data_IF_650110601587
#
_entry.id   IF_650110601587
#
_cell.length_a   1.000
_cell.length_b   1.000
_cell.length_c   1.000
_cell.angle_alpha   90.00
_cell.angle_beta   90.00
_cell.angle_gamma   90.00
#
_symmetry.space_group_name_H-M   'P 1'
#
loop_
_entity.id
_entity.type
_entity.pdbx_description
1 polymer ?
#
# COMPACT_ATOMS: atom_id res chain seq x y z
N UNK A 1 -27.87 1.48 19.53
CA UNK A 1 -27.23 2.75 19.60
C UNK A 1 -26.46 2.55 19.14
N UNK A 2 -25.64 2.54 17.67
CA UNK A 2 -24.80 2.20 17.01
C UNK A 2 -23.50 3.42 17.62
N UNK A 3 -22.30 2.74 17.63
CA UNK A 3 -21.45 3.96 18.11
C UNK A 3 -20.37 3.96 16.69
N UNK A 4 -20.69 5.19 15.99
CA UNK A 4 -20.05 5.08 14.40
C UNK A 4 -18.48 5.71 15.18
N UNK A 5 -17.80 4.60 14.44
CA UNK A 5 -16.44 5.43 14.60
C UNK A 5 -15.84 6.07 12.84
N UNK A 6 -16.63 7.17 12.98
CA UNK A 6 -15.93 8.27 12.28
C UNK A 6 -14.66 8.30 12.36
N UNK A 7 -13.91 7.58 11.63
CA UNK A 7 -12.00 7.71 11.75
C UNK A 7 -12.28 9.45 11.25
N UNK A 8 -12.07 10.07 12.01
CA UNK A 8 -12.09 11.48 11.15
C UNK A 8 -10.54 11.47 10.71
N UNK A 9 -10.72 12.12 8.91
CA UNK A 9 -9.42 12.10 8.25
C UNK A 9 -8.17 12.56 8.85
N UNK A 10 -8.52 13.40 9.79
CA UNK A 10 -7.55 13.70 10.29
C UNK A 10 -6.57 12.91 11.12
N UNK A 11 -6.95 11.91 11.82
CA UNK A 11 -6.29 10.50 12.29
C UNK A 11 -5.28 10.13 11.14
N UNK A 12 -4.48 10.72 12.57
CA UNK A 12 -2.36 10.10 11.51
C UNK A 12 -1.93 9.30 12.41
N UNK A 13 -1.47 8.16 11.39
CA UNK A 13 -1.05 7.00 12.43
C UNK A 13 0.24 6.69 12.16
N UNK A 14 1.00 6.95 13.19
CA UNK A 14 2.82 6.26 12.87
C UNK A 14 3.35 5.28 12.86
N UNK A 15 4.11 4.37 11.99
CA UNK A 15 4.26 3.21 12.09
C UNK A 15 5.65 2.88 11.75
N UNK A 16 6.04 1.45 11.71
CA UNK A 16 7.56 1.27 11.46
C UNK A 16 7.41 1.01 9.96
N UNK A 17 8.43 1.37 9.18
CA UNK A 17 8.90 0.89 8.00
C UNK A 17 8.70 -0.88 7.94
N UNK A 18 8.82 -1.90 7.43
CA UNK A 18 8.86 -3.27 7.52
C UNK A 18 10.25 -3.16 6.50
N UNK A 19 10.12 -2.85 5.64
CA UNK A 19 10.92 -2.59 4.54
C UNK A 19 12.90 -1.99 5.43
N UNK A 20 12.37 -1.50 6.42
CA UNK A 20 13.96 -1.07 7.33
C UNK A 20 14.56 -2.38 7.64
N UNK A 21 15.90 -2.80 7.12
CA UNK A 21 16.85 -3.64 8.20
C UNK A 21 17.14 -3.79 8.97
N UNK A 22 16.61 -2.90 10.00
CA UNK A 22 16.90 -3.09 11.02
C UNK A 22 15.62 -3.48 12.21
N UNK A 23 14.12 -3.59 11.20
CA UNK A 23 13.44 -4.62 11.76
C UNK A 23 13.60 -6.31 11.85
N UNK A 24 13.27 -6.75 13.02
CA UNK A 24 12.98 -8.08 13.50
C UNK A 24 11.89 -8.56 12.69
N UNK A 25 11.23 -9.83 12.02
CA UNK A 25 10.27 -10.62 12.06
C UNK A 25 10.16 -11.46 10.92
N UNK A 26 9.73 -12.47 10.78
CA UNK A 26 9.51 -13.48 9.85
C UNK A 26 8.32 -12.61 9.14
N UNK A 27 8.76 -13.61 7.40
CA UNK A 27 7.78 -12.99 6.46
C UNK A 27 6.74 -12.97 6.79
N UNK A 28 5.96 -14.18 7.37
CA UNK A 28 4.50 -14.25 7.74
C UNK A 28 3.83 -12.98 8.83
N UNK A 29 4.44 -12.79 9.40
CA UNK A 29 4.81 -11.83 10.54
C UNK A 29 4.66 -10.15 9.86
N UNK A 30 5.71 -10.00 8.81
CA UNK A 30 5.69 -8.84 7.86
C UNK A 30 4.52 -8.99 7.28
N UNK A 31 3.66 -9.36 6.69
CA UNK A 31 2.63 -9.90 5.33
C UNK A 31 1.46 -9.47 6.58
N UNK A 32 1.66 -10.06 7.44
CA UNK A 32 0.15 -9.49 8.57
C UNK A 32 0.24 -8.18 9.26
N UNK A 33 1.52 -7.90 9.58
CA UNK A 33 2.00 -6.39 9.88
C UNK A 33 0.95 -5.54 8.49
N UNK A 34 1.63 -5.62 7.88
CA UNK A 34 1.02 -4.58 6.72
C UNK A 34 -0.19 -4.87 6.33
N UNK A 35 -0.84 -5.94 6.49
CA UNK A 35 -2.54 -6.55 6.30
C UNK A 35 -3.30 -5.91 7.67
N UNK A 36 -2.96 -5.70 9.03
CA UNK A 36 -3.60 -5.32 10.12
C UNK A 36 -3.24 -3.66 10.34
N UNK A 37 -1.37 -3.85 10.25
CA UNK A 37 -0.88 -2.81 11.28
C UNK A 37 -0.75 -2.47 12.73
N UNK A 38 -0.66 -3.77 12.78
CA UNK A 38 -0.46 -4.63 14.11
C UNK A 38 0.97 -4.53 14.86
N UNK A 39 1.42 -3.32 14.86
CA UNK A 39 2.59 -3.42 15.25
C UNK A 39 3.12 -4.28 16.23
N UNK A 40 2.74 -5.06 17.19
CA UNK A 40 2.50 -6.20 17.78
C UNK A 40 3.56 -7.00 17.50
N UNK A 41 3.69 -7.43 15.66
CA UNK A 41 4.35 -8.27 15.24
C UNK A 41 5.49 -8.57 14.76
N UNK A 42 6.04 -7.32 14.83
CA UNK A 42 7.10 -6.48 14.18
C UNK A 42 7.73 -6.42 15.60
N UNK A 43 9.53 -6.43 15.20
CA UNK A 43 10.54 -5.89 16.79
C UNK A 43 11.35 -5.15 16.03
N UNK A 44 11.69 -3.85 16.24
CA UNK A 44 12.15 -2.87 15.80
C UNK A 44 12.81 -1.58 16.86
N UNK A 45 14.08 -1.70 16.57
CA UNK A 45 15.09 -0.72 17.60
C UNK A 45 14.24 0.50 17.43
N UNK A 46 14.63 1.47 18.27
CA UNK A 46 13.94 3.27 18.76
C UNK A 46 14.86 4.15 17.23
N UNK A 47 15.56 3.88 16.69
CA UNK A 47 16.19 4.57 15.49
C UNK A 47 15.06 3.98 14.58
N UNK A 48 14.37 2.69 14.28
CA UNK A 48 13.87 2.92 12.66
C UNK A 48 13.38 3.91 12.25
N UNK A 49 13.22 3.62 10.55
CA UNK A 49 12.50 4.81 9.72
C UNK A 49 10.82 4.26 9.96
N UNK A 50 10.05 5.69 10.44
CA UNK A 50 9.12 5.26 10.60
C UNK A 50 8.46 6.45 9.40
N UNK A 51 7.25 5.96 9.61
CA UNK A 51 5.91 7.17 8.52
C UNK A 51 5.51 7.44 9.48
N UNK A 52 4.81 8.68 9.13
CA UNK A 52 3.08 9.14 9.59
C UNK A 52 2.45 9.00 8.45
N UNK A 53 1.45 8.54 8.57
CA UNK A 53 0.29 8.57 7.42
C UNK A 53 -1.46 8.43 7.92
N UNK A 54 -2.23 9.30 7.20
CA UNK A 54 -3.75 9.55 7.30
C UNK A 54 -4.16 9.12 5.88
N UNK A 55 -5.67 8.46 6.43
CA UNK A 55 -7.05 8.32 5.44
C UNK A 55 -6.75 9.56 4.51
N UNK A 56 -6.78 8.86 3.14
CA UNK A 56 -7.59 10.06 2.04
C UNK A 56 -9.00 10.05 2.07
N UNK A 57 -9.34 11.60 1.62
CA UNK A 57 -10.88 11.73 2.05
C UNK A 57 -11.72 11.19 0.31
N UNK A 58 -12.93 11.65 -0.25
CA UNK A 58 -12.57 10.84 -1.35
C UNK A 58 -12.28 11.70 -2.08
N UNK A 59 -12.39 12.84 -2.25
CA UNK A 59 -12.05 13.95 -3.25
C UNK A 59 -10.11 13.81 -4.01
N UNK A 60 -9.39 13.11 -2.72
CA UNK A 60 -8.33 13.27 -2.94
C UNK A 60 -7.79 11.75 -2.75
N UNK A 61 -8.88 11.04 -2.97
CA UNK A 61 -8.98 9.55 -3.55
C UNK A 61 -9.46 9.62 -5.29
N UNK A 62 -10.05 10.26 -5.23
CA UNK A 62 -10.30 10.88 -7.24
C UNK A 62 -9.39 12.01 -7.42
N UNK A 63 -8.68 12.75 -6.93
CA UNK A 63 -7.61 12.84 -7.54
C UNK A 63 -6.91 12.19 -8.39
N UNK A 64 -6.00 11.12 -6.87
CA UNK A 64 -5.11 10.37 -7.13
C UNK A 64 -5.40 9.31 -8.26
N UNK A 65 -6.60 8.72 -8.32
CA UNK A 65 -7.50 8.11 -9.78
C UNK A 65 -7.33 8.94 -10.78
N UNK A 66 -7.58 10.17 -11.28
CA UNK A 66 -7.51 10.82 -12.09
C UNK A 66 -6.31 11.11 -12.92
N UNK A 67 -4.96 11.11 -11.36
CA UNK A 67 -3.37 11.26 -12.16
C UNK A 67 -3.47 10.09 -12.77
N UNK A 68 -3.88 8.65 -12.02
CA UNK A 68 -2.95 7.81 -13.10
C UNK A 68 -3.89 7.39 -14.35
N UNK A 69 -4.88 7.90 -14.25
CA UNK A 69 -5.75 8.19 -16.03
C UNK A 69 -6.53 6.88 -15.47
N UNK A 70 -7.23 6.42 -17.20
CA UNK A 70 -8.25 5.52 -16.89
C UNK A 70 -7.82 3.96 -16.13
N UNK A 71 -8.81 3.62 -15.36
CA UNK A 71 -8.84 2.58 -14.33
C UNK A 71 -9.66 1.47 -15.07
N UNK A 72 -9.14 0.24 -15.18
CA UNK A 72 -9.92 -1.03 -16.46
C UNK A 72 -10.48 -1.41 -15.54
N UNK A 73 -11.80 -1.71 -15.85
CA UNK A 73 -12.68 -2.33 -14.65
C UNK A 73 -12.13 -3.93 -14.92
N UNK A 74 -12.20 -4.09 -16.18
CA UNK A 74 -11.65 -5.72 -16.39
C UNK A 74 -10.48 -6.11 -15.91
N UNK A 75 -9.81 -5.66 -15.82
CA UNK A 75 -8.43 -5.83 -14.80
C UNK A 75 -8.33 -5.49 -13.57
N UNK A 76 -8.87 -4.49 -13.01
CA UNK A 76 -9.55 -4.76 -11.50
C UNK A 76 -10.29 -6.33 -10.78
N UNK A 77 -10.76 -6.82 -12.05
CA UNK A 77 -11.88 -7.86 -11.20
C UNK A 77 -10.57 -9.14 -11.71
N UNK A 78 -9.85 -8.86 -12.60
CA UNK A 78 -9.02 -9.82 -12.79
C UNK A 78 -7.47 -9.96 -11.47
N UNK A 79 -7.09 -8.41 -11.61
CA UNK A 79 -6.43 -8.38 -10.23
C UNK A 79 -7.21 -9.15 -8.50
N UNK A 80 -8.02 -9.09 -8.48
CA UNK A 80 -8.58 -9.62 -7.61
C UNK A 80 -9.15 -11.10 -7.75
N UNK A 81 -9.12 -11.33 -8.68
CA UNK A 81 -9.26 -13.14 -8.98
C UNK A 81 -8.06 -13.68 -9.00
N UNK A 82 -6.71 -13.03 -8.87
CA UNK A 82 -5.27 -13.27 -9.03
C UNK A 82 -4.51 -13.08 -7.95
N UNK A 83 -5.57 -12.11 -6.85
CA UNK A 83 -5.05 -12.02 -5.18
C UNK A 83 -5.99 -13.38 -4.31
N UNK A 84 -6.81 -13.19 -5.04
CA UNK A 84 -7.57 -14.40 -4.22
C UNK A 84 -6.82 -16.09 -4.54
N UNK A 85 -6.86 -15.98 -5.11
CA UNK A 85 -6.18 -17.62 -5.55
C UNK A 85 -4.52 -17.65 -5.48
N UNK A 86 -3.98 -16.88 -4.75
CA UNK A 86 -2.70 -16.31 -4.04
C UNK A 86 -3.19 -15.98 -2.87
N UNK A 87 -3.90 -15.77 -2.23
CA UNK A 87 -4.11 -16.41 -0.57
C UNK A 87 -3.41 -17.01 0.51
N UNK A 88 -3.07 -16.54 0.97
CA UNK A 88 -1.96 -18.05 1.99
C UNK A 88 -0.94 -18.62 1.57
N UNK A 89 -0.60 -17.98 0.15
CA UNK A 89 0.95 -18.62 -0.56
C UNK A 89 2.05 -18.29 -0.59
N UNK A 90 2.93 -18.22 -0.60
CA UNK A 90 4.40 -17.65 -0.37
C UNK A 90 5.12 -18.40 -1.55
N UNK A 91 6.02 -17.54 -1.98
CA UNK A 91 7.47 -17.95 -2.84
C UNK A 91 6.88 -18.57 -4.31
N UNK A 92 7.60 -19.40 -4.43
CA UNK A 92 6.83 -20.73 -5.75
C UNK A 92 5.49 -20.82 -6.17
N UNK A 93 4.53 -21.24 -5.06
CA UNK A 93 3.49 -22.02 -4.82
C UNK A 93 2.81 -20.48 -5.03
N UNK A 94 2.97 -19.28 -4.47
CA UNK A 94 2.43 -17.84 -4.89
C UNK A 94 1.96 -17.71 -6.21
N UNK A 95 3.99 -17.69 -7.11
CA UNK A 95 4.31 -17.73 -8.68
C UNK A 95 3.23 -18.69 -9.13
N UNK A 96 3.30 -20.07 -9.08
CA UNK A 96 2.45 -21.40 -9.93
C UNK A 96 1.42 -21.04 -9.61
N UNK A 97 0.20 -20.32 -8.78
CA UNK A 97 -1.00 -19.78 -8.50
C UNK A 97 -1.60 -18.97 -9.36
N UNK A 98 -0.61 -17.95 -9.09
CA UNK A 98 -0.93 -17.10 -10.69
C UNK A 98 -0.67 -16.73 -11.89
N UNK A 99 -0.03 -18.42 -12.69
CA UNK A 99 0.01 -18.97 -13.48
C UNK A 99 -1.03 -19.55 -13.88
N UNK A 100 -1.50 -20.44 -13.11
CA UNK A 100 -2.69 -20.95 -13.28
C UNK A 100 -3.79 -20.23 -13.04
N UNK A 101 -4.15 -19.62 -12.76
CA UNK A 101 -5.01 -18.27 -12.33
C UNK A 101 -5.02 -17.54 -13.72
N UNK A 102 -4.20 -16.98 -14.22
CA UNK A 102 -4.06 -16.46 -15.99
C UNK A 102 -4.00 -17.64 -16.99
N UNK A 103 -3.48 -18.58 -16.63
CA UNK A 103 -4.07 -19.71 -17.85
C UNK A 103 -5.55 -19.62 -18.32
N UNK A 104 -6.27 -19.72 -17.37
CA UNK A 104 -7.76 -19.83 -17.65
C UNK A 104 -8.36 -18.11 -18.79
N UNK A 105 -7.48 -17.15 -18.24
CA UNK A 105 -7.58 -16.03 -18.98
C UNK A 105 -7.84 -15.84 -20.65
N UNK A 106 -8.97 -15.23 -21.10
CA UNK A 106 -8.70 -14.86 -22.76
C UNK A 106 -7.84 -13.74 -22.90
N UNK A 107 -7.49 -13.28 -24.22
CA UNK A 107 -5.98 -12.39 -24.39
C UNK A 107 -6.65 -11.17 -24.35
N UNK A 108 -8.09 -10.99 -24.08
CA UNK A 108 -8.94 -9.64 -23.48
C UNK A 108 -8.45 -9.18 -22.19
N UNK A 109 -8.80 -10.48 -21.34
CA UNK A 109 -8.73 -10.11 -19.71
C UNK A 109 -6.97 -10.14 -19.32
N UNK A 110 -6.07 -10.94 -20.19
CA UNK A 110 -5.06 -10.75 -19.90
C UNK A 110 -3.95 -9.13 -20.22
N UNK A 111 -4.65 -8.85 -21.32
CA UNK A 111 -4.46 -7.40 -21.56
C UNK A 111 -5.35 -6.44 -20.57
N UNK A 112 -6.39 -6.51 -20.36
CA UNK A 112 -7.17 -5.64 -19.16
C UNK A 112 -6.17 -5.62 -17.88
N UNK A 113 -5.55 -6.78 -17.37
CA UNK A 113 -5.21 -7.06 -15.94
C UNK A 113 -3.78 -6.10 -16.32
N UNK A 114 -2.88 -6.58 -17.16
CA UNK A 114 -1.65 -5.38 -17.34
C UNK A 114 -1.95 -4.14 -17.65
N UNK A 115 -2.70 -3.70 -18.21
CA UNK A 115 -3.57 -2.33 -18.30
C UNK A 115 -4.11 -1.64 -16.91
N UNK A 116 -3.88 -2.54 -16.33
CA UNK A 116 -4.69 -2.52 -14.56
C UNK A 116 -3.28 -2.18 -13.60
N UNK A 117 -2.29 -3.10 -13.33
CA UNK A 117 -0.94 -3.03 -12.74
C UNK A 117 -0.91 -1.80 -13.41
N UNK A 118 -0.50 -1.14 -14.74
CA UNK A 118 0.51 -0.74 -15.16
C UNK A 118 -0.33 1.13 -14.31
N UNK A 119 -1.67 1.27 -14.41
CA UNK A 119 -2.50 2.00 -13.86
C UNK A 119 -2.09 2.13 -12.24
N UNK A 120 -2.28 0.87 -11.51
CA UNK A 120 -2.13 0.46 -10.35
C UNK A 120 -0.42 1.48 -10.25
N UNK A 121 0.16 1.04 -10.53
CA UNK A 121 1.81 1.79 -10.72
C UNK A 121 2.03 2.97 -10.73
N UNK A 122 1.10 3.81 -11.36
CA UNK A 122 1.35 5.14 -11.86
C UNK A 122 0.42 5.76 -10.92
N UNK A 123 -1.12 5.04 -10.20
CA UNK A 123 -1.73 5.80 -9.10
C UNK A 123 -1.40 5.68 -7.59
N UNK A 124 -0.48 4.91 -7.55
CA UNK A 124 0.55 4.55 -6.32
C UNK A 124 1.10 5.83 -5.36
N UNK A 125 2.10 6.48 -6.35
CA UNK A 125 2.62 7.12 -5.85
C UNK A 125 2.07 8.45 -5.42
N UNK A 126 0.54 8.86 -6.14
CA UNK A 126 -0.48 10.09 -6.08
C UNK A 126 -0.95 9.55 -5.01
N UNK A 127 -1.25 8.29 -4.69
CA UNK A 127 -2.19 7.98 -2.74
C UNK A 127 -0.70 8.26 -1.84
N UNK A 128 0.13 7.51 -1.77
CA UNK A 128 1.46 7.89 -1.54
C UNK A 128 1.80 9.62 -0.89
N UNK A 129 1.50 10.30 -1.77
CA UNK A 129 2.16 11.62 -1.83
C UNK A 129 0.46 12.63 -1.27
N UNK A 130 -0.19 12.00 -1.43
CA UNK A 130 -1.75 12.87 -0.67
C UNK A 130 -1.67 12.42 0.81
N UNK A 131 -1.32 11.04 1.41
CA UNK A 131 -1.71 10.42 2.25
C UNK A 131 -0.46 10.37 3.57
N UNK A 132 1.13 10.28 2.96
CA UNK A 132 2.21 10.33 3.76
C UNK A 132 2.20 12.45 4.15
N UNK A 133 2.57 11.74 5.76
CA UNK A 133 2.40 12.92 6.37
C UNK A 133 3.68 13.25 6.81
N UNK A 134 4.58 12.46 7.22
CA UNK A 134 5.97 12.37 7.72
C UNK A 134 6.77 11.21 7.80
N UNK A 135 7.92 11.24 7.29
CA UNK A 135 8.94 10.36 7.66
C UNK A 135 9.89 10.63 8.55
N UNK A 136 10.30 9.79 9.44
CA UNK A 136 11.48 9.68 10.70
C UNK A 136 12.17 8.76 10.65
N UNK A 137 13.14 9.36 11.16
CA UNK A 137 14.45 8.75 11.89
C UNK A 137 16.01 9.17 10.73
N UNK A 138 17.08 8.27 10.81
CA UNK A 138 18.03 9.11 10.46
C UNK A 138 17.88 9.78 8.86
N UNK A 139 18.26 10.91 8.42
CA UNK A 139 17.92 11.47 7.70
C UNK A 139 16.66 12.06 6.57
N UNK A 140 15.39 11.43 7.79
CA UNK A 140 14.03 12.00 7.54
C UNK A 140 13.87 13.12 8.42
N UNK A 141 14.30 13.47 9.57
CA UNK A 141 13.75 14.62 10.76
C UNK A 141 13.69 15.23 10.24
N UNK A 142 12.90 16.56 10.24
CA UNK A 142 12.60 17.50 9.82
C UNK A 142 12.52 17.88 8.18
N UNK A 143 12.35 16.89 7.43
CA UNK A 143 12.09 17.29 5.55
C UNK A 143 10.65 17.61 5.74
N UNK A 144 10.26 19.15 5.28
CA UNK A 144 8.99 19.24 4.52
C UNK A 144 8.54 18.08 4.21
N UNK A 145 6.49 18.15 4.16
CA UNK A 145 5.49 17.34 3.58
C UNK A 145 5.88 17.40 1.76
N UNK A 146 5.97 18.72 1.55
CA UNK A 146 6.54 18.87 0.45
C UNK A 146 7.22 18.93 -0.43
N UNK A 147 8.83 18.56 0.54
CA UNK A 147 9.91 17.53 -0.24
C UNK A 147 9.80 16.01 -0.19
N UNK A 148 9.45 15.92 0.53
CA UNK A 148 9.03 14.03 0.81
C UNK A 148 9.33 13.44 -0.59
N UNK A 149 8.33 13.73 -1.79
CA UNK A 149 9.04 13.52 -3.01
C UNK A 149 9.81 13.25 -3.50
N UNK A 150 10.59 14.29 -3.31
CA UNK A 150 11.98 14.19 -3.81
C UNK A 150 12.96 13.39 -3.20
N UNK A 151 12.66 13.44 -1.39
CA UNK A 151 13.50 12.78 -0.78
C UNK A 151 13.41 11.26 -1.36
N UNK A 152 11.90 10.88 -1.58
CA UNK A 152 12.00 9.08 -1.67
C UNK A 152 12.72 9.25 -3.42
N UNK A 153 12.82 10.47 -3.89
CA UNK A 153 13.93 10.40 -5.28
C UNK A 153 15.23 9.84 -5.26
N UNK A 154 15.39 9.66 -3.84
CA UNK A 154 17.41 10.13 -3.95
C UNK A 154 16.96 8.19 -3.15
N UNK A 155 16.29 8.00 -2.54
CA UNK A 155 16.68 6.51 -2.04
C UNK A 155 16.87 5.24 -3.32
N UNK A 156 17.40 4.08 -2.96
CA UNK A 156 17.73 3.40 -4.11
C UNK A 156 16.53 2.85 -4.57
N UNK A 157 16.53 2.88 -5.91
CA UNK A 157 15.53 2.32 -6.35
C UNK A 157 14.78 0.84 -5.94
N UNK A 158 15.65 -0.11 -5.62
CA UNK A 158 14.68 -1.30 -5.05
C UNK A 158 14.02 -0.75 -4.30
N UNK A 159 14.85 -0.09 -3.11
CA UNK A 159 14.42 0.25 -1.46
C UNK A 159 12.92 0.98 -1.95
N UNK A 160 12.82 1.96 -2.41
CA UNK A 160 11.94 3.06 -2.92
C UNK A 160 10.44 2.22 -3.58
N UNK A 161 10.56 1.13 -4.50
CA UNK A 161 9.44 -0.11 -4.63
C UNK A 161 8.95 -0.18 -3.51
N UNK A 162 9.52 -0.57 -2.52
CA UNK A 162 9.46 -1.61 -1.30
C UNK A 162 8.51 -0.41 -0.52
N UNK A 163 9.06 0.40 -0.10
CA UNK A 163 8.58 1.69 0.63
C UNK A 163 7.73 2.20 0.05
N UNK A 164 7.25 2.97 -1.58
CA UNK A 164 6.23 3.06 -1.62
C UNK A 164 4.82 2.02 -1.75
N UNK A 165 5.29 0.82 -1.60
CA UNK A 165 4.51 -0.27 -1.54
C UNK A 165 3.97 -0.45 -0.55
N UNK A 166 4.69 -0.09 0.64
CA UNK A 166 4.33 -0.41 1.73
C UNK A 166 3.37 0.82 2.60
N UNK A 167 4.36 1.91 2.29
CA UNK A 167 3.17 3.19 2.64
C UNK A 167 2.23 3.29 2.24
N UNK A 168 1.63 2.97 0.60
CA UNK A 168 0.71 2.80 0.12
C UNK A 168 -0.57 1.40 0.50
N UNK A 169 0.14 0.54 1.40
CA UNK A 169 -0.53 -0.34 2.17
C UNK A 169 -0.92 0.37 3.12
N UNK A 170 -0.29 0.63 4.15
CA UNK A 170 -1.25 1.70 4.74
C UNK A 170 -1.92 2.70 4.98
N UNK A 171 -1.79 3.76 4.20
CA UNK A 171 -2.97 4.42 3.28
C UNK A 171 -3.91 3.82 3.04
N UNK A 172 -4.12 2.91 2.02
CA UNK A 172 -5.37 2.51 1.80
C UNK A 172 -5.79 1.54 2.83
N UNK A 173 -5.52 0.92 4.14
CA UNK A 173 -5.81 0.63 4.90
C UNK A 173 -6.47 1.11 5.77
N UNK A 174 -6.14 2.48 5.75
CA UNK A 174 -7.00 3.11 7.01
C UNK A 174 -7.65 4.02 6.12
N UNK A 175 -7.71 4.29 4.44
CA UNK A 175 -9.14 5.20 3.86
C UNK A 175 -10.23 4.00 3.94
N UNK A 176 -9.86 2.91 3.78
CA UNK A 176 -10.70 1.40 3.92
C UNK A 176 -11.77 0.79 4.83
N UNK A 177 -10.48 1.23 6.38
CA UNK A 177 -11.28 1.03 7.33
C UNK A 177 -12.49 1.86 7.93
N UNK A 178 -12.30 3.03 7.15
CA UNK A 178 -13.97 3.67 7.23
C UNK A 178 -15.02 3.59 6.40
N UNK A 179 -14.79 2.26 5.59
CA UNK A 179 -15.67 1.95 4.66
C UNK A 179 -16.13 0.33 5.07
N UNK A 180 -15.92 0.23 5.84
CA UNK A 180 -16.46 -1.13 6.75
C UNK A 180 -17.42 -0.88 7.28
N UNK A 181 -17.75 -0.18 7.54
CA UNK A 181 -19.15 0.60 8.46
C UNK A 181 -20.25 1.12 7.91
N UNK A 182 -20.11 0.69 6.27
CA UNK A 182 -21.69 1.30 5.35
C UNK A 182 -22.06 -0.17 5.16
N UNK A 183 -21.40 -1.59 5.44
CA UNK A 183 -22.15 -2.77 4.69
C UNK A 183 -24.00 -3.02 5.77
#
# INVERSE_FOLDING_TARGET
MAIRFELDAATEVTLPLACDPSVKATPEAIAEYLRTGDQGLITWPDDVTRITVRALTEPEQAEADRAAGYRPTLGAYAFDEARAAQEGLEGEARAAAFERCRAGWNDLKRQAYDDFVAWFDRQRPAIVAAGLVAMHGEGWDGVPRAALPDHLARVPKRLRADVVAEVHTHISRLTNLGAEGKG
#
